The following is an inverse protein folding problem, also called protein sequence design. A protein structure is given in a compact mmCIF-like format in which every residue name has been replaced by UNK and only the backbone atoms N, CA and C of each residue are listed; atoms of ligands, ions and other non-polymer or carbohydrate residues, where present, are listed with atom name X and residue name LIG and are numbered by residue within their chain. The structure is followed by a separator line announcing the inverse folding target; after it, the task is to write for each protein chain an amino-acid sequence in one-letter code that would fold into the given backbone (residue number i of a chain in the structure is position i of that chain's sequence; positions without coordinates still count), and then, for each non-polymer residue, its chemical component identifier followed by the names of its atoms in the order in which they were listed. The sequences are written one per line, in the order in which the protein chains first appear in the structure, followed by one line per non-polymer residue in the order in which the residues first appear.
data_IF_520109182683
#
_entry.id   IF_520109182683
#
_cell.length_a   1.000
_cell.length_b   1.000
_cell.length_c   1.000
_cell.angle_alpha   90.00
_cell.angle_beta   90.00
_cell.angle_gamma   90.00
#
_symmetry.space_group_name_H-M   'P 1'
#
loop_
_entity.id
_entity.type
_entity.pdbx_description
1 polymer ?
#
# COMPACT_ATOMS: atom_id res chain seq x y z
N UNK A 1 -6.74 12.35 18.63
CA UNK A 1 -5.20 11.31 19.81
C UNK A 1 -4.98 10.39 18.56
N UNK A 2 -3.63 10.44 18.70
CA UNK A 2 -2.82 9.45 17.55
C UNK A 2 -3.20 7.78 17.64
N UNK A 3 -3.86 7.26 16.89
CA UNK A 3 -4.22 6.40 16.73
C UNK A 3 -2.87 5.35 17.40
N UNK A 4 -2.93 3.71 18.13
CA UNK A 4 -1.95 3.04 18.17
C UNK A 4 -1.73 2.28 16.64
N UNK A 5 -0.15 1.72 16.92
CA UNK A 5 0.18 1.31 15.60
C UNK A 5 -0.16 -0.06 15.41
N UNK A 6 -1.17 -0.86 16.32
CA UNK A 6 -1.95 -1.92 15.37
C UNK A 6 -3.14 -1.37 15.41
N UNK A 7 -3.86 -0.56 15.75
CA UNK A 7 -4.83 -0.06 14.92
C UNK A 7 -5.05 0.81 13.66
N UNK A 8 -3.97 1.43 13.48
CA UNK A 8 -3.16 2.01 12.21
C UNK A 8 -3.26 1.01 11.68
N UNK A 9 -2.30 -0.11 11.51
CA UNK A 9 -1.64 -1.31 10.71
C UNK A 9 -3.05 -2.38 10.42
N UNK A 10 -3.89 -2.73 11.27
CA UNK A 10 -5.00 -3.36 11.05
C UNK A 10 -5.75 -3.04 9.91
N UNK A 11 -6.08 -1.61 10.31
CA UNK A 11 -7.12 -0.89 9.48
C UNK A 11 -6.40 -0.85 8.06
N UNK A 12 -5.25 -0.48 7.89
CA UNK A 12 -4.47 -0.31 6.48
C UNK A 12 -4.16 -1.61 5.73
N UNK A 13 -4.54 -2.90 6.70
CA UNK A 13 -4.41 -4.15 6.01
C UNK A 13 -5.82 -4.82 5.85
N UNK A 14 -6.79 -4.58 6.45
CA UNK A 14 -7.91 -4.43 5.89
C UNK A 14 -8.72 -3.79 4.59
N UNK A 15 -8.09 -2.54 4.60
CA UNK A 15 -8.42 -1.97 3.31
C UNK A 15 -7.63 -2.52 1.99
N UNK A 16 -6.28 -3.48 2.36
CA UNK A 16 -5.72 -3.75 1.15
C UNK A 16 -6.61 -5.32 0.80
N UNK A 17 -7.15 -5.91 1.98
CA UNK A 17 -7.94 -7.10 1.45
C UNK A 17 -9.14 -6.80 0.98
N UNK A 18 -9.54 -5.54 1.22
CA UNK A 18 -11.26 -5.67 0.70
C UNK A 18 -10.91 -4.95 -0.85
N UNK A 19 -10.02 -4.09 -1.35
CA UNK A 19 -9.62 -3.99 -2.90
C UNK A 19 -9.61 -4.84 -3.40
N UNK A 20 -8.62 -6.21 -3.19
CA UNK A 20 -8.55 -7.63 -3.67
C UNK A 20 -9.99 -7.91 -3.93
N UNK A 21 -10.61 -7.99 -2.83
CA UNK A 21 -11.77 -8.69 -3.31
C UNK A 21 -12.73 -8.03 -4.09
N UNK A 22 -13.25 -6.69 -3.45
CA UNK A 22 -13.70 -5.54 -4.82
C UNK A 22 -13.78 -6.30 -5.92
N UNK A 23 -12.30 -6.04 -6.53
CA UNK A 23 -11.34 -5.91 -7.89
C UNK A 23 -12.27 -7.03 -8.26
N UNK A 24 -12.14 -8.43 -7.56
CA UNK A 24 -12.22 -9.76 -8.10
C UNK A 24 -13.76 -10.07 -8.60
N UNK A 25 -14.48 -9.53 -7.78
CA UNK A 25 -15.70 -9.34 -8.09
C UNK A 25 -16.37 -8.96 -8.93
N UNK A 26 -15.53 -7.50 -9.49
CA UNK A 26 -16.08 -6.65 -11.03
C UNK A 26 -15.62 -7.60 -11.56
N UNK A 27 -14.18 -8.17 -11.58
CA UNK A 27 -13.57 -9.10 -12.92
C UNK A 27 -14.46 -9.75 -12.84
N UNK A 28 -14.77 -10.75 -12.14
CA UNK A 28 -15.67 -11.77 -12.15
C UNK A 28 -17.00 -11.61 -13.10
N UNK A 29 -17.84 -10.30 -12.55
CA UNK A 29 -19.13 -10.59 -12.65
C UNK A 29 -18.72 -9.96 -14.93
N UNK A 30 -17.64 -8.92 -14.50
CA UNK A 30 -17.67 -8.93 -16.21
C UNK A 30 -17.18 -10.03 -17.42
N UNK A 31 -16.34 -11.13 -16.49
CA UNK A 31 -16.43 -12.40 -17.41
C UNK A 31 -17.47 -13.08 -17.81
N UNK A 32 -18.87 -13.08 -17.25
CA UNK A 32 -20.08 -13.75 -16.85
C UNK A 32 -19.92 -14.51 -15.88
N UNK A 33 -18.95 -14.94 -15.25
CA UNK A 33 -18.84 -16.11 -14.15
C UNK A 33 -19.73 -15.63 -13.05
N UNK A 34 -20.57 -14.46 -12.54
CA UNK A 34 -21.17 -13.87 -11.68
C UNK A 34 -21.77 -13.18 -12.48
N UNK A 35 -23.31 -13.18 -11.72
CA UNK A 35 -24.15 -12.57 -12.65
C UNK A 35 -23.81 -10.66 -11.35
N UNK A 36 -23.91 -9.48 -12.36
CA UNK A 36 -23.34 -8.50 -11.55
C UNK A 36 -24.76 -7.78 -10.86
N UNK A 37 -26.07 -8.13 -11.41
CA UNK A 37 -27.34 -7.54 -11.32
C UNK A 37 -27.60 -8.25 -9.89
N UNK A 38 -27.53 -9.81 -9.54
CA UNK A 38 -27.62 -10.10 -8.39
C UNK A 38 -26.80 -10.42 -7.30
N UNK A 39 -25.68 -9.65 -7.16
CA UNK A 39 -24.51 -8.93 -6.54
C UNK A 39 -24.40 -7.72 -5.86
N UNK A 40 -24.51 -6.83 -6.65
CA UNK A 40 -24.22 -5.76 -6.61
C UNK A 40 -25.90 -4.84 -6.74
N UNK A 41 -26.23 -3.75 -5.64
CA UNK A 41 -27.23 -2.56 -5.91
C UNK A 41 -27.39 -1.94 -7.62
N UNK A 42 -28.17 -1.90 -7.85
CA UNK A 42 -28.77 -1.38 -9.16
C UNK A 42 -27.56 -0.25 -9.36
N UNK A 43 -28.00 1.12 -8.28
CA UNK A 43 -27.12 2.24 -8.25
C UNK A 43 -26.22 2.26 -8.19
N UNK A 44 -24.77 1.06 -7.90
CA UNK A 44 -23.58 0.77 -7.88
C UNK A 44 -23.15 0.36 -9.03
N UNK A 45 -24.18 -0.31 -10.05
CA UNK A 45 -23.86 -0.66 -11.33
C UNK A 45 -23.81 0.55 -11.99
N UNK A 46 -24.93 1.08 -11.94
CA UNK A 46 -24.81 2.26 -12.62
C UNK A 46 -23.89 3.48 -12.11
N UNK A 47 -23.59 3.52 -11.49
CA UNK A 47 -22.39 4.42 -11.25
C UNK A 47 -21.01 3.56 -11.81
N UNK A 48 -20.72 2.02 -11.87
CA UNK A 48 -19.52 1.61 -12.31
C UNK A 48 -19.47 1.74 -13.63
N UNK A 49 -19.12 3.01 -14.12
CA UNK A 49 -18.87 3.36 -16.01
C UNK A 49 -17.58 3.08 -16.23
N UNK A 50 -16.86 2.77 -17.11
CA UNK A 50 -15.24 2.99 -18.03
C UNK A 50 -14.38 2.46 -16.76
N UNK A 51 -14.82 1.49 -16.01
CA UNK A 51 -13.77 0.96 -15.37
C UNK A 51 -13.38 2.05 -14.00
N UNK A 52 -14.56 2.83 -13.53
CA UNK A 52 -14.13 3.70 -12.53
C UNK A 52 -15.82 3.45 -11.80
N UNK A 53 -16.05 3.50 -10.41
CA UNK A 53 -16.53 3.58 -9.45
C UNK A 53 -16.64 4.94 -8.71
N UNK A 54 -17.01 5.99 -9.13
CA UNK A 54 -17.29 6.95 -8.42
C UNK A 54 -18.75 7.20 -7.31
N UNK A 55 -18.87 7.51 -5.85
CA UNK A 55 -19.57 7.65 -5.86
C UNK A 55 -20.01 8.50 -5.28
N UNK A 56 -19.61 9.48 -5.74
CA UNK A 56 -20.00 10.91 -5.56
C UNK A 56 -21.40 10.95 -6.90
N UNK A 57 -21.19 10.19 -8.15
CA UNK A 57 -22.74 9.74 -9.21
C UNK A 57 -23.59 9.31 -8.18
N UNK A 58 -23.58 8.41 -7.37
CA UNK A 58 -24.63 7.62 -6.33
C UNK A 58 -25.73 9.25 -5.72
N UNK A 59 -25.78 10.35 -6.11
CA UNK A 59 -26.38 11.14 -5.50
C UNK A 59 -26.44 11.09 -3.79
N UNK A 60 -26.17 10.51 -3.46
CA UNK A 60 -26.54 10.59 -1.52
C UNK A 60 -25.52 11.15 -0.65
N UNK A 61 -24.47 11.93 -1.25
CA UNK A 61 -23.65 13.12 -0.57
C UNK A 61 -22.49 12.16 0.69
N UNK A 62 -22.93 10.89 0.51
CA UNK A 62 -21.83 9.66 1.10
C UNK A 62 -21.79 8.80 0.51
N UNK A 63 -20.22 8.02 0.59
CA UNK A 63 -19.84 7.16 0.22
C UNK A 63 -20.13 5.81 0.04
N UNK A 64 -20.06 4.84 -0.58
CA UNK A 64 -20.37 3.62 -0.61
C UNK A 64 -19.78 2.64 1.12
N UNK A 65 -20.71 2.73 1.73
CA UNK A 65 -20.55 2.27 3.31
C UNK A 65 -19.37 0.90 3.56
N UNK A 66 -18.26 1.15 4.26
CA UNK A 66 -17.94 -0.08 4.30
C UNK A 66 -18.43 -0.97 4.65
N UNK A 67 -19.38 -1.27 5.45
CA UNK A 67 -20.26 -2.36 5.87
C UNK A 67 -21.29 -2.75 4.67
N UNK A 68 -21.43 -1.53 3.64
CA UNK A 68 -22.55 -2.32 2.28
C UNK A 68 -21.04 -2.92 1.49
N UNK A 69 -20.06 -2.40 1.41
CA UNK A 69 -19.07 -2.84 1.15
C UNK A 69 -18.52 -4.39 1.33
N UNK A 70 -18.75 -4.87 2.18
CA UNK A 70 -18.44 -5.90 3.21
C UNK A 70 -19.48 -7.09 2.68
N UNK A 71 -20.83 -6.50 3.11
CA UNK A 71 -22.29 -7.04 2.60
C UNK A 71 -21.98 -7.82 1.07
N UNK A 72 -21.87 -6.96 0.60
CA UNK A 72 -22.08 -7.12 -1.24
C UNK A 72 -20.55 -8.35 -1.33
N UNK A 73 -19.43 -8.45 -0.50
CA UNK A 73 -18.41 -9.44 -0.61
C UNK A 73 -18.87 -10.45 0.07
N UNK A 74 -19.28 -10.36 1.66
CA UNK A 74 -20.48 -11.43 1.64
C UNK A 74 -21.20 -12.55 1.37
N UNK A 75 -22.00 -11.54 0.73
CA UNK A 75 -23.11 -12.23 -0.44
C UNK A 75 -22.43 -13.56 -1.38
N UNK A 76 -21.21 -12.89 -1.82
CA UNK A 76 -20.66 -13.65 -2.82
C UNK A 76 -19.59 -14.16 -2.60
N UNK A 77 -19.28 -14.69 -0.88
CA UNK A 77 -18.06 -15.27 -0.62
C UNK A 77 -17.94 -16.72 -0.84
N UNK A 78 -18.95 -17.79 -1.31
CA UNK A 78 -19.16 -18.74 -1.61
C UNK A 78 -18.68 -19.13 -3.37
N UNK A 79 -19.09 -17.74 -4.34
CA UNK A 79 -19.06 -17.80 -5.13
C UNK A 79 -17.30 -17.30 -5.33
N UNK A 80 -16.84 -16.46 -4.18
CA UNK A 80 -15.10 -16.07 -4.39
C UNK A 80 -14.26 -17.42 -4.16
N UNK A 81 -15.00 -18.17 -2.95
CA UNK A 81 -13.90 -18.80 -2.58
C UNK A 81 -14.13 -20.03 -3.64
N UNK A 82 -14.86 -20.22 -4.64
CA UNK A 82 -14.62 -21.16 -5.99
C UNK A 82 -13.83 -20.53 -6.87
N UNK A 83 -13.48 -19.06 -6.83
CA UNK A 83 -12.55 -18.79 -7.48
C UNK A 83 -10.93 -18.35 -7.49
N UNK A 84 -10.98 -18.37 -5.90
CA UNK A 84 -9.85 -17.95 -5.24
C UNK A 84 -10.24 -18.37 -3.78
N UNK A 85 -9.34 -19.73 -3.11
CA UNK A 85 -9.40 -20.25 -2.36
C UNK A 85 -9.17 -19.47 -0.78
N UNK A 86 -8.12 -18.46 -0.79
CA UNK A 86 -8.06 -17.19 0.11
C UNK A 86 -8.69 -16.21 0.22
N UNK A 87 -9.63 -16.56 -0.29
CA UNK A 87 -10.94 -15.92 -0.09
C UNK A 87 -12.00 -16.33 1.26
N UNK A 88 -11.59 -17.96 1.74
CA UNK A 88 -11.85 -18.18 2.79
C UNK A 88 -11.94 -17.45 4.24
N UNK A 89 -10.79 -16.52 4.10
CA UNK A 89 -10.40 -15.27 4.96
C UNK A 89 -10.96 -14.14 5.36
N UNK A 90 -11.55 -13.94 3.86
CA UNK A 90 -12.37 -12.81 3.32
C UNK A 90 -14.02 -12.80 4.72
N UNK A 91 -14.38 -14.30 4.82
CA UNK A 91 -15.63 -14.41 5.31
C UNK A 91 -15.32 -14.26 6.88
N UNK A 92 -13.95 -15.16 6.82
CA UNK A 92 -13.65 -14.69 8.67
C UNK A 92 -13.13 -13.49 9.04
N UNK A 93 -12.78 -12.68 8.25
CA UNK A 93 -12.42 -11.12 8.40
C UNK A 93 -13.87 -10.43 8.98
N UNK A 94 -15.29 -10.68 8.13
CA UNK A 94 -16.13 -10.17 8.21
C UNK A 94 -17.16 -10.59 9.32
N UNK A 95 -16.81 -11.67 9.80
CA UNK A 95 -17.27 -12.49 11.05
C UNK A 95 -16.96 -11.27 12.40
N UNK A 96 -15.05 -10.91 12.33
CA UNK A 96 -14.86 -10.35 13.42
C UNK A 96 -15.04 -8.82 13.33
N UNK A 97 -15.25 -8.50 11.94
CA UNK A 97 -15.86 -6.95 11.51
C UNK A 97 -17.00 -7.03 12.53
N UNK A 98 -18.06 -7.51 11.84
CA UNK A 98 -19.44 -7.77 12.40
C UNK A 98 -19.48 -8.38 13.83
N UNK A 99 -18.62 -8.90 14.25
CA UNK A 99 -18.66 -8.69 16.24
C UNK A 99 -18.50 -7.67 16.62
N UNK A 100 -17.69 -6.84 16.24
CA UNK A 100 -16.77 -5.31 16.50
C UNK A 100 -18.05 -4.38 15.83
N UNK A 101 -19.10 -4.38 15.27
CA UNK A 101 -19.80 -3.16 14.64
C UNK A 101 -21.14 -3.48 15.61
N UNK A 102 -21.38 -5.40 15.89
CA UNK A 102 -23.06 -5.32 16.31
C UNK A 102 -22.47 -4.61 18.26
N UNK A 103 -21.27 -4.24 18.83
CA UNK A 103 -21.71 -3.41 19.69
C UNK A 103 -21.24 -1.95 19.94
N UNK A 104 -21.77 -1.91 18.74
CA UNK A 104 -21.42 -0.16 18.40
C UNK A 104 -22.62 -0.01 17.26
N UNK A 105 -23.86 -0.15 17.58
CA UNK A 105 -24.87 -0.01 16.12
C UNK A 105 -24.83 1.75 15.53
N UNK A 106 -23.49 2.82 16.05
CA UNK A 106 -24.08 3.96 15.65
C UNK A 106 -22.92 4.65 14.45
N UNK A 107 -21.85 3.87 13.94
CA UNK A 107 -21.19 4.48 12.82
C UNK A 107 -20.35 3.74 11.91
N UNK A 108 -21.44 3.72 10.68
CA UNK A 108 -20.38 3.61 9.67
C UNK A 108 -19.67 4.92 9.38
N UNK A 109 -18.54 4.53 9.48
CA UNK A 109 -17.44 5.40 9.59
C UNK A 109 -16.25 5.31 8.77
N UNK A 110 -16.11 4.33 8.19
CA UNK A 110 -15.63 4.56 6.64
C UNK A 110 -16.39 4.17 5.68
N UNK A 111 -16.11 4.85 4.46
CA UNK A 111 -17.00 4.58 3.45
C UNK A 111 -15.46 4.38 1.99
N UNK A 112 -16.40 3.76 0.59
CA UNK A 112 -15.42 3.84 -0.07
C UNK A 112 -16.11 5.00 -0.90
N UNK A 113 -15.09 5.85 -1.47
CA UNK A 113 -15.20 6.98 -2.10
C UNK A 113 -15.29 6.81 -3.74
N UNK A 114 -13.92 6.13 -3.89
CA UNK A 114 -13.70 5.83 -5.31
C UNK A 114 -12.94 4.34 -5.24
N UNK A 115 -13.11 3.69 -6.67
CA UNK A 115 -12.84 2.50 -6.88
C UNK A 115 -12.29 2.49 -8.47
N UNK A 116 -11.26 1.95 -8.99
CA UNK A 116 -10.84 2.29 -10.33
C UNK A 116 -10.28 1.10 -10.74
N UNK A 117 -10.51 0.12 -11.49
CA UNK A 117 -9.45 -0.93 -12.00
C UNK A 117 -9.54 -0.55 -13.69
N UNK A 118 -9.35 0.50 -14.20
CA UNK A 118 -9.40 1.35 -15.64
C UNK A 118 -7.91 0.26 -15.90
N UNK A 119 -8.07 0.05 -17.10
CA UNK A 119 -6.84 -1.11 -18.07
C UNK A 119 -6.47 -2.15 -17.02
N UNK A 120 -7.11 -2.72 -16.41
CA UNK A 120 -7.29 -4.40 -15.93
C UNK A 120 -5.27 -4.95 -16.57
N UNK A 121 -5.15 -4.92 -17.60
CA UNK A 121 -4.19 -5.18 -17.85
C UNK A 121 -2.58 -4.84 -17.64
N UNK A 122 -2.87 -3.20 -17.27
CA UNK A 122 -1.81 -2.64 -16.61
C UNK A 122 -2.00 -2.79 -15.19
N UNK A 123 -3.03 -3.55 -14.63
CA UNK A 123 -3.07 -4.36 -13.06
C UNK A 123 -3.26 -2.76 -11.59
N UNK A 124 -2.87 -1.47 -12.54
CA UNK A 124 -3.05 -0.53 -11.00
C UNK A 124 -5.05 -0.14 -10.74
N UNK A 125 -4.83 -1.15 -9.98
CA UNK A 125 -6.25 -0.85 -9.38
C UNK A 125 -6.22 -0.47 -8.17
N UNK A 126 -6.93 0.62 -7.48
CA UNK A 126 -6.92 0.88 -6.46
C UNK A 126 -8.10 1.52 -5.94
N UNK A 127 -8.52 2.14 -4.88
CA UNK A 127 -9.64 2.61 -4.12
C UNK A 127 -9.56 3.46 -3.25
N UNK A 128 -10.28 4.17 -3.25
CA UNK A 128 -9.78 5.48 -2.54
C UNK A 128 -11.12 5.45 -1.01
N UNK A 129 -10.50 5.64 0.40
CA UNK A 129 -11.37 5.04 1.56
C UNK A 129 -11.60 6.43 2.41
N UNK A 130 -12.73 6.86 2.60
CA UNK A 130 -13.05 8.29 3.69
C UNK A 130 -13.22 7.46 5.03
N UNK A 131 -12.48 8.25 6.59
CA UNK A 131 -12.51 7.62 7.61
C UNK A 131 -12.84 8.90 8.29
N UNK A 132 -14.58 9.28 8.33
CA UNK A 132 -14.74 10.23 9.34
C UNK A 132 -14.54 10.38 10.45
N UNK A 133 -14.11 9.59 11.37
CA UNK A 133 -14.05 9.52 12.86
C UNK A 133 -12.57 9.80 12.94
N UNK A 134 -11.49 9.44 11.97
CA UNK A 134 -10.35 9.72 12.74
C UNK A 134 -9.77 11.01 11.22
N UNK A 135 -10.54 11.42 10.89
CA UNK A 135 -10.03 12.55 9.45
C UNK A 135 -9.32 12.20 8.66
N UNK A 136 -9.31 10.91 8.23
CA UNK A 136 -8.50 10.32 7.18
C UNK A 136 -9.08 9.99 5.85
N UNK A 137 -7.99 9.88 4.62
CA UNK A 137 -8.10 9.66 3.16
C UNK A 137 -7.60 8.63 3.33
N UNK A 138 -7.73 7.29 2.74
CA UNK A 138 -6.69 6.43 2.09
C UNK A 138 -6.75 6.14 0.47
N UNK A 139 -5.66 6.20 0.28
CA UNK A 139 -5.37 5.60 -1.27
C UNK A 139 -4.95 4.16 -1.04
N UNK A 140 -5.58 3.09 -1.41
CA UNK A 140 -5.32 1.66 -1.15
C UNK A 140 -5.28 0.64 -2.61
N UNK A 141 -4.17 0.45 -2.99
CA UNK A 141 -3.55 -0.10 -4.27
C UNK A 141 -3.52 -1.61 -3.92
N UNK A 142 -4.10 -1.88 -5.14
CA UNK A 142 -4.50 -3.61 -5.07
C UNK A 142 -2.89 -3.92 -5.67
N UNK A 143 -2.35 -5.35 -5.07
CA UNK A 143 -1.45 -6.27 -5.73
C UNK A 143 -2.03 -7.03 -7.12
N UNK A 144 -0.44 -7.81 -7.11
CA UNK A 144 -0.81 -9.00 -8.57
C UNK A 144 -1.95 -9.59 -8.40
N UNK A 145 -2.62 -9.93 -8.99
CA UNK A 145 -3.67 -11.25 -8.66
C UNK A 145 -2.83 -12.65 -9.05
N UNK A 146 -1.88 -12.96 -10.01
CA UNK A 146 -1.61 -13.86 -10.60
C UNK A 146 -0.04 -13.95 -10.43
N UNK A 147 -0.16 -14.59 -8.89
CA UNK A 147 1.55 -15.04 -8.22
C UNK A 147 1.94 -16.19 -9.21
N UNK A 148 1.53 -16.92 -10.13
CA UNK A 148 2.58 -17.72 -11.14
C UNK A 148 4.00 -17.36 -10.91
N UNK A 149 4.73 -18.27 -10.39
CA UNK A 149 6.13 -17.92 -9.90
C UNK A 149 7.22 -17.19 -11.58
N UNK A 150 6.60 -17.66 -12.32
CA UNK A 150 7.28 -17.24 -13.25
C UNK A 150 7.19 -15.78 -13.91
N UNK A 151 5.80 -15.53 -14.40
CA UNK A 151 4.75 -14.41 -14.49
C UNK A 151 5.87 -13.01 -13.73
N UNK A 152 5.82 -13.50 -12.73
CA UNK A 152 5.78 -12.35 -11.74
C UNK A 152 7.68 -12.12 -11.55
N UNK A 153 8.60 -13.02 -11.50
CA UNK A 153 9.51 -12.68 -11.41
C UNK A 153 10.13 -12.06 -13.26
N UNK A 154 9.52 -12.30 -13.94
CA UNK A 154 10.04 -11.83 -15.28
C UNK A 154 8.98 -10.09 -15.62
N UNK A 155 7.76 -10.23 -14.76
CA UNK A 155 7.40 -8.65 -14.69
C UNK A 155 8.13 -7.67 -13.90
N UNK A 156 9.05 -8.31 -13.19
CA UNK A 156 9.66 -7.38 -12.55
C UNK A 156 11.22 -7.44 -12.83
N UNK A 157 11.05 -7.16 -14.21
CA UNK A 157 11.76 -6.20 -15.05
C UNK A 157 12.83 -5.44 -14.04
N UNK A 158 13.94 -5.66 -13.61
CA UNK A 158 14.70 -5.30 -12.94
C UNK A 158 15.12 -3.46 -13.42
N UNK A 159 14.48 -3.17 -13.99
CA UNK A 159 14.96 -1.70 -14.99
C UNK A 159 14.71 -0.43 -13.77
N UNK A 160 15.32 0.29 -14.65
CA UNK A 160 15.43 1.53 -13.75
C UNK A 160 14.62 3.07 -14.53
N UNK A 161 13.91 3.48 -13.89
CA UNK A 161 13.19 4.73 -14.13
C UNK A 161 13.66 6.01 -13.68
N UNK A 162 14.02 7.53 -13.98
CA UNK A 162 13.96 8.20 -13.41
C UNK A 162 12.93 9.22 -13.23
N UNK A 163 12.79 9.44 -11.82
CA UNK A 163 11.81 9.84 -10.79
C UNK A 163 12.15 11.36 -10.60
N UNK A 164 11.53 12.37 -11.21
CA UNK A 164 12.28 13.93 -11.14
C UNK A 164 11.82 13.65 -9.42
N UNK A 165 13.15 14.15 -8.95
CA UNK A 165 13.36 14.70 -7.85
C UNK A 165 12.79 15.88 -6.87
N UNK A 166 11.94 16.09 -5.95
CA UNK A 166 11.31 16.89 -5.21
C UNK A 166 11.87 18.10 -5.27
N UNK A 167 11.22 19.83 -5.40
CA UNK A 167 12.41 20.71 -5.40
C UNK A 167 13.10 20.94 -3.91
N UNK A 168 12.06 20.79 -2.75
CA UNK A 168 12.64 20.88 -1.33
C UNK A 168 13.68 19.93 -1.29
N UNK A 169 13.86 18.73 -1.78
CA UNK A 169 14.96 18.19 -1.20
C UNK A 169 16.67 18.49 -2.46
N UNK A 170 16.42 19.42 -3.06
CA UNK A 170 17.30 19.93 -3.68
C UNK A 170 18.16 20.28 -3.09
N UNK A 171 18.45 21.13 -2.21
CA UNK A 171 19.44 21.36 -1.23
C UNK A 171 19.98 20.25 0.13
N UNK A 172 19.43 19.45 0.32
CA UNK A 172 19.90 17.75 0.86
C UNK A 172 20.76 17.09 0.16
N UNK A 173 20.67 17.07 -1.07
CA UNK A 173 20.97 16.03 -2.19
C UNK A 173 22.03 16.72 -3.05
N UNK A 174 23.10 15.42 -3.29
CA UNK A 174 24.38 16.28 -4.68
C UNK A 174 24.50 15.39 -6.09
N UNK A 175 24.95 16.23 -6.62
CA UNK A 175 24.99 15.86 -8.19
C UNK A 175 23.72 15.19 -9.03
N UNK A 176 23.87 14.13 -9.37
CA UNK A 176 22.61 13.50 -10.38
C UNK A 176 20.91 13.42 -9.57
N UNK A 177 21.35 13.50 -7.98
CA UNK A 177 20.03 13.07 -7.08
C UNK A 177 19.70 14.43 -7.21
N UNK A 178 19.86 15.72 -7.44
CA UNK A 178 19.37 16.91 -7.46
C UNK A 178 18.06 16.86 -8.09
N UNK A 179 18.40 16.35 -9.41
CA UNK A 179 17.45 16.12 -10.90
C UNK A 179 16.73 15.09 -10.38
N UNK A 180 17.43 13.66 -10.45
CA UNK A 180 16.41 12.31 -10.42
C UNK A 180 16.84 11.55 -9.46
N UNK A 181 16.27 10.83 -8.88
CA UNK A 181 16.21 9.63 -8.13
C UNK A 181 15.68 8.21 -9.23
N UNK A 182 16.63 7.44 -9.14
CA UNK A 182 16.29 5.91 -9.64
C UNK A 182 15.24 4.90 -8.77
N UNK A 183 13.81 4.75 -9.90
CA UNK A 183 13.25 4.07 -8.82
C UNK A 183 12.96 2.68 -9.93
N UNK A 184 12.31 1.87 -9.56
CA UNK A 184 12.02 0.24 -10.19
C UNK A 184 11.01 1.06 -11.80
N UNK A 185 11.31 0.40 -12.91
CA UNK A 185 10.56 1.14 -14.02
C UNK A 185 9.36 0.82 -14.00
N UNK A 186 9.01 -0.52 -13.95
CA UNK A 186 7.36 -1.10 -14.38
C UNK A 186 6.53 -0.47 -12.53
N UNK A 187 7.22 -0.35 -11.27
CA UNK A 187 6.36 0.47 -10.73
C UNK A 187 5.82 1.54 -10.65
N UNK A 188 6.61 2.86 -11.19
CA UNK A 188 6.57 4.09 -11.85
C UNK A 188 5.49 3.95 -13.10
N UNK A 189 6.09 3.49 -14.21
CA UNK A 189 4.45 3.37 -15.14
C UNK A 189 3.52 2.98 -14.45
N UNK A 190 3.02 2.50 -14.08
CA UNK A 190 1.88 1.91 -13.22
C UNK A 190 1.25 3.35 -12.82
N UNK A 191 2.03 4.39 -12.33
CA UNK A 191 1.05 5.32 -11.40
C UNK A 191 1.63 6.88 -12.23
N UNK A 192 2.74 6.55 -13.13
CA UNK A 192 3.15 7.90 -13.55
C UNK A 192 3.18 8.24 -15.20
N UNK A 193 2.96 6.99 -16.19
CA UNK A 193 2.93 6.63 -17.90
C UNK A 193 2.11 7.00 -18.46
N UNK A 194 2.04 8.25 -18.94
CA UNK A 194 1.51 8.59 -19.85
C UNK A 194 0.92 8.33 -21.01
N UNK A 195 1.62 7.57 -21.46
CA UNK A 195 1.94 6.44 -22.59
C UNK A 195 0.89 5.21 -22.82
N UNK A 196 0.45 4.87 -21.41
CA UNK A 196 -0.65 3.79 -21.15
C UNK A 196 -1.69 4.13 -21.06
N UNK A 197 -1.88 5.07 -21.06
CA UNK A 197 -3.46 5.96 -20.09
C UNK A 197 -3.71 6.97 -21.36
N UNK A 198 -4.81 6.33 -21.88
CA UNK A 198 -5.79 7.13 -22.55
C UNK A 198 -6.90 8.09 -21.72
N UNK A 199 -6.18 9.40 -21.46
CA UNK A 199 -6.96 10.23 -20.40
C UNK A 199 -5.52 10.48 -19.70
N UNK A 200 -6.02 11.17 -18.29
CA UNK A 200 -5.25 11.89 -17.23
C UNK A 200 -4.11 10.95 -16.82
N UNK A 201 -3.26 11.26 -16.26
CA UNK A 201 -2.01 10.32 -15.56
C UNK A 201 -2.83 9.80 -14.46
N UNK A 202 -2.98 8.73 -13.70
CA UNK A 202 -3.46 8.32 -12.75
C UNK A 202 -3.21 8.36 -11.58
N UNK A 203 -1.92 9.25 -11.16
CA UNK A 203 -1.27 10.31 -10.43
C UNK A 203 -1.87 11.54 -10.23
N UNK A 204 -2.78 12.05 -11.41
CA UNK A 204 -3.85 13.09 -11.50
C UNK A 204 -4.91 13.10 -11.02
N UNK A 205 -5.23 11.99 -11.69
CA UNK A 205 -6.84 11.01 -11.10
C UNK A 205 -6.85 11.51 -9.80
N UNK A 206 -5.91 10.01 -9.19
CA UNK A 206 -5.73 9.83 -7.70
C UNK A 206 -5.51 11.49 -6.81
N UNK A 207 -5.11 12.19 -7.56
CA UNK A 207 -5.04 14.02 -7.04
C UNK A 207 -6.59 14.30 -6.49
N UNK A 208 -7.10 14.20 -7.78
CA UNK A 208 -8.98 14.78 -7.96
C UNK A 208 -9.56 14.04 -6.90
N UNK A 209 -9.32 12.96 -6.85
CA UNK A 209 -10.04 11.84 -6.14
C UNK A 209 -10.06 11.84 -4.58
N UNK A 210 -8.25 12.65 -3.82
CA UNK A 210 -8.21 12.93 -2.57
C UNK A 210 -8.43 13.98 -2.23
N UNK A 211 -8.39 15.17 -2.74
CA UNK A 211 -8.64 16.62 -2.78
C UNK A 211 -9.41 17.40 -2.30
N UNK A 212 -10.95 16.87 -2.57
CA UNK A 212 -12.15 17.70 -2.28
C UNK A 212 -11.72 17.00 -0.20
N UNK A 213 -11.96 15.86 -0.16
CA UNK A 213 -11.54 15.54 1.98
C UNK A 213 -10.00 16.14 2.51
N UNK A 214 -8.99 16.52 1.70
CA UNK A 214 -8.40 16.86 2.07
C UNK A 214 -8.01 18.40 2.62
N UNK A 215 -9.08 19.47 1.55
CA UNK A 215 -9.78 20.66 1.77
C UNK A 215 -10.74 20.63 2.72
N UNK A 216 -11.49 19.09 3.29
CA UNK A 216 -11.87 19.23 4.62
C UNK A 216 -11.08 18.70 6.26
N UNK A 217 -10.31 19.07 5.13
CA UNK A 217 -9.15 18.63 6.61
C UNK A 217 -8.66 17.09 6.99
N UNK A 218 -8.98 16.53 5.65
CA UNK A 218 -8.09 14.60 6.27
C UNK A 218 -7.01 14.58 6.13
N UNK A 219 -6.24 13.84 6.69
CA UNK A 219 -4.96 13.45 6.71
C UNK A 219 -4.92 12.18 5.65
N UNK A 220 -3.73 12.36 5.06
CA UNK A 220 -3.58 11.68 3.63
C UNK A 220 -2.70 10.01 3.76
N UNK A 221 -3.67 8.72 4.00
CA UNK A 221 -3.21 7.71 4.03
C UNK A 221 -3.28 7.16 2.84
N UNK A 222 -1.61 6.23 2.90
CA UNK A 222 -1.60 4.90 1.78
C UNK A 222 -0.77 3.99 2.05
N UNK A 223 -1.87 2.92 1.23
CA UNK A 223 -1.71 1.60 1.57
C UNK A 223 -1.97 0.85 0.43
N UNK A 224 -1.12 -0.78 0.32
CA UNK A 224 -1.21 -1.80 -0.73
C UNK A 224 0.10 -2.83 0.20
N UNK A 225 -0.71 -3.91 -0.81
CA UNK A 225 0.39 -5.62 -0.05
C UNK A 225 1.02 -5.44 -1.84
N UNK A 226 1.95 -6.59 -1.47
CA UNK A 226 2.84 -7.09 -2.50
C UNK A 226 3.24 -5.70 -3.69
N UNK A 227 2.48 -6.16 -5.04
CA UNK A 227 3.15 -4.83 -6.08
C UNK A 227 2.23 -3.37 -5.52
N UNK A 228 1.30 -3.86 -5.11
CA UNK A 228 0.65 -2.50 -4.62
C UNK A 228 1.17 -1.68 -3.35
N UNK A 229 1.84 -2.14 -2.33
CA UNK A 229 2.86 -1.71 -1.54
C UNK A 229 4.00 -0.88 -2.38
N UNK A 230 4.16 -1.48 -3.39
CA UNK A 230 5.30 -0.98 -4.19
C UNK A 230 4.74 0.77 -4.91
N UNK A 231 3.15 0.33 -5.13
CA UNK A 231 2.33 1.57 -5.95
C UNK A 231 2.93 2.83 -4.58
N UNK A 232 2.21 2.02 -3.52
CA UNK A 232 1.94 3.18 -2.19
C UNK A 232 3.10 3.79 -1.80
N UNK A 233 4.29 3.07 -1.46
CA UNK A 233 5.85 3.78 -1.51
C UNK A 233 6.06 4.55 -2.56
N UNK A 234 5.76 4.43 -3.98
CA UNK A 234 6.17 6.20 -4.74
C UNK A 234 4.95 6.45 -4.72
N UNK A 235 3.87 6.52 -4.81
CA UNK A 235 2.94 7.74 -4.13
C UNK A 235 2.98 8.39 -2.99
N UNK A 236 3.34 8.23 -2.26
CA UNK A 236 3.79 8.86 -0.61
C UNK A 236 4.69 9.16 -0.89
N UNK A 237 6.01 9.13 -1.58
CA UNK A 237 7.02 9.45 -1.68
C UNK A 237 6.59 10.80 -2.54
N UNK A 238 5.79 10.97 -3.61
CA UNK A 238 5.79 11.55 -4.75
C UNK A 238 5.01 13.11 -4.07
N UNK A 239 3.68 12.75 -3.06
CA UNK A 239 2.77 13.22 -2.11
C UNK A 239 3.43 13.98 -1.41
N UNK A 240 4.79 13.29 -0.57
CA UNK A 240 5.06 13.66 0.64
C UNK A 240 6.48 15.23 0.21
N UNK A 241 6.79 14.77 -1.40
CA UNK A 241 7.57 15.99 -1.64
C UNK A 241 6.96 16.84 -2.60
N UNK A 242 5.60 16.93 -2.53
CA UNK A 242 4.62 17.99 -3.52
C UNK A 242 5.10 19.54 -2.60
N UNK A 243 5.31 20.31 -3.43
CA UNK A 243 5.14 21.37 -2.94
C UNK A 243 3.76 22.15 -3.54
N UNK A 244 2.63 21.63 -3.60
CA UNK A 244 1.37 21.81 -3.32
C UNK A 244 0.95 21.94 -2.13
N UNK A 245 0.36 23.45 -1.59
CA UNK A 245 0.12 24.27 -0.11
C UNK A 245 -0.95 23.21 0.09
N UNK A 246 -1.36 22.52 -0.67
CA UNK A 246 -3.02 22.02 0.09
C UNK A 246 -2.69 20.22 0.27
N UNK A 247 -1.61 20.05 0.03
CA UNK A 247 -1.52 18.55 0.62
C UNK A 247 -0.76 18.25 1.80
N UNK A 248 -1.59 18.03 2.86
CA UNK A 248 -0.97 18.26 4.47
C UNK A 248 0.30 17.15 4.39
N UNK A 249 1.18 17.57 5.38
CA UNK A 249 2.00 16.45 5.87
C UNK A 249 2.30 16.15 7.22
N UNK A 250 2.52 15.10 7.77
CA UNK A 250 3.17 14.00 6.89
C UNK A 250 2.06 13.01 6.32
N UNK A 251 2.81 12.83 5.15
CA UNK A 251 1.99 11.68 4.65
C UNK A 251 1.86 10.44 5.23
N UNK A 252 1.07 9.70 5.43
CA UNK A 252 1.28 8.12 6.28
C UNK A 252 1.77 7.40 5.34
N UNK A 253 2.02 6.46 5.33
CA UNK A 253 2.34 5.19 4.39
C UNK A 253 2.48 4.07 4.99
N UNK A 254 1.55 2.85 5.55
CA UNK A 254 1.63 2.06 5.64
C UNK A 254 1.65 0.27 4.36
N UNK A 255 2.60 -0.31 4.55
CA UNK A 255 2.28 -0.91 3.54
C UNK A 255 2.72 -2.35 3.88
N UNK A 256 2.06 -3.63 2.99
CA UNK A 256 2.91 -5.04 3.42
C UNK A 256 3.33 -5.78 2.11
N UNK A 257 4.58 -6.34 2.85
CA UNK A 257 5.00 -7.24 2.07
C UNK A 257 5.48 -6.57 0.43
N UNK A 258 6.09 -5.18 0.68
CA UNK A 258 6.79 -4.20 0.17
C UNK A 258 8.07 -4.61 -0.89
N UNK A 259 7.79 -4.96 -2.38
CA UNK A 259 8.99 -5.88 -2.44
C UNK A 259 9.96 -4.32 -2.40
N UNK A 260 11.28 -3.96 -3.37
CA UNK A 260 12.36 -3.40 -3.22
C UNK A 260 11.88 -2.35 -4.98
N UNK A 261 11.79 -1.07 -3.88
CA UNK A 261 11.29 -0.03 -4.70
C UNK A 261 12.32 1.28 -5.66
N UNK A 262 13.71 1.10 -4.96
CA UNK A 262 14.37 2.27 -5.44
C UNK A 262 15.87 1.77 -5.09
N UNK A 263 16.63 2.59 -5.57
CA UNK A 263 18.51 2.55 -5.49
C UNK A 263 18.53 3.19 -4.00
N UNK A 264 19.99 3.54 -3.63
CA UNK A 264 20.71 4.09 -2.42
C UNK A 264 19.79 5.87 -2.48
N UNK A 265 20.05 6.50 -3.80
CA UNK A 265 19.68 7.70 -4.10
C UNK A 265 18.24 7.76 -3.64
N UNK A 266 17.60 6.98 -4.07
CA UNK A 266 15.97 7.25 -3.68
C UNK A 266 15.60 6.71 -2.04
N UNK A 267 16.33 5.93 -1.69
CA UNK A 267 16.34 5.62 -0.28
C UNK A 267 17.19 7.03 0.46
N UNK A 268 17.82 7.41 0.05
CA UNK A 268 18.81 9.03 0.42
C UNK A 268 17.54 10.17 0.41
N UNK A 269 17.16 10.14 -0.55
CA UNK A 269 15.66 11.66 -1.05
C UNK A 269 14.68 10.91 0.11
N UNK A 270 14.41 9.97 0.31
CA UNK A 270 12.96 9.19 1.03
C UNK A 270 13.48 9.93 2.39
N UNK A 271 14.75 9.07 3.03
CA UNK A 271 15.04 9.56 4.33
C UNK A 271 15.39 11.22 4.89
N UNK A 272 15.41 12.39 3.57
CA UNK A 272 15.72 13.77 3.69
C UNK A 272 13.97 13.59 3.93
N UNK A 273 12.64 13.18 4.02
CA UNK A 273 11.39 13.18 3.17
C UNK A 273 11.25 13.15 4.66
N UNK A 274 11.50 11.74 5.40
CA UNK A 274 11.57 11.52 7.15
C UNK A 274 11.69 11.72 8.03
N UNK A 275 13.33 12.76 7.93
CA UNK A 275 13.80 13.53 8.86
C UNK A 275 13.28 15.22 9.04
N UNK A 276 12.82 15.81 7.47
CA UNK A 276 11.91 16.97 7.16
C UNK A 276 10.20 16.38 8.00
N UNK A 277 9.93 15.46 8.27
CA UNK A 277 8.40 15.33 9.27
C UNK A 277 7.45 15.00 8.14
N UNK A 278 7.93 14.85 6.60
CA UNK A 278 6.82 15.12 5.60
C UNK A 278 6.84 13.54 5.27
N UNK A 279 7.13 12.31 5.79
CA UNK A 279 6.60 11.11 5.50
C UNK A 279 6.42 10.54 6.81
N UNK A 280 5.81 9.29 7.35
CA UNK A 280 5.85 8.46 8.10
C UNK A 280 5.83 7.37 7.18
N UNK A 281 6.73 6.09 7.36
CA UNK A 281 6.23 5.21 6.54
C UNK A 281 6.74 4.08 7.36
N UNK A 282 5.46 2.48 7.48
CA UNK A 282 5.72 1.43 7.85
C UNK A 282 5.82 0.48 6.70
N UNK A 283 6.54 -0.40 7.27
CA UNK A 283 6.58 -1.58 6.27
C UNK A 283 6.10 -2.44 6.97
N UNK A 284 5.63 -3.42 6.73
CA UNK A 284 4.82 -4.89 7.52
C UNK A 284 5.61 -6.15 6.53
N UNK A 285 6.31 -6.85 7.28
CA UNK A 285 6.47 -7.67 6.27
C UNK A 285 6.76 -9.22 7.38
N UNK A 286 6.46 -10.22 6.85
CA UNK A 286 5.91 -11.30 7.38
C UNK A 286 8.08 -12.02 7.36
N UNK A 287 8.68 -12.83 8.50
CA UNK A 287 9.76 -13.67 8.08
C UNK A 287 9.42 -14.33 7.37
N UNK A 288 10.48 -14.83 6.15
CA UNK A 288 9.90 -16.43 5.89
C UNK A 288 9.37 -15.34 4.00
N UNK A 289 8.85 -14.47 4.19
CA UNK A 289 8.56 -13.92 3.35
C UNK A 289 9.47 -13.20 2.09
N UNK A 290 9.42 -13.95 1.03
CA UNK A 290 10.45 -13.45 0.13
C UNK A 290 10.26 -12.30 -0.91
N UNK A 291 9.13 -12.03 -1.10
CA UNK A 291 8.58 -10.62 -1.81
C UNK A 291 9.51 -9.64 -1.42
N UNK A 292 9.74 -9.20 -0.70
CA UNK A 292 10.80 -8.18 0.21
C UNK A 292 11.97 -8.26 -0.04
N UNK A 293 12.17 -9.16 -1.23
CA UNK A 293 14.01 -9.47 -1.69
C UNK A 293 13.85 -9.29 -3.06
N UNK A 294 12.91 -8.89 -3.56
CA UNK A 294 13.26 -9.01 -5.02
C UNK A 294 12.67 -7.81 -5.46
N UNK A 295 13.27 -6.96 -6.54
CA UNK A 295 14.45 -7.23 -6.93
C UNK A 295 15.52 -6.54 -6.04
N UNK A 296 16.57 -7.92 -6.26
CA UNK A 296 17.77 -7.13 -6.04
C UNK A 296 18.93 -6.44 -6.08
N UNK A 297 18.76 -6.55 -7.72
CA UNK A 297 19.84 -6.00 -8.46
C UNK A 297 18.75 -5.28 -9.31
N UNK A 298 19.20 -4.26 -10.52
CA UNK A 298 18.88 -3.64 -11.48
C UNK A 298 19.31 -4.87 -12.88
N UNK A 299 19.06 -4.80 -13.81
CA UNK A 299 19.36 -5.10 -14.80
C UNK A 299 20.39 -3.69 -15.85
N UNK A 300 21.32 -4.07 -16.54
CA UNK A 300 21.84 -2.67 -17.37
C UNK A 300 23.60 -2.92 -16.95
N UNK A 301 23.59 -2.27 -17.74
CA UNK A 301 25.44 -2.56 -17.51
C UNK A 301 25.84 -1.64 -16.03
N UNK A 302 25.14 -0.69 -15.08
CA UNK A 302 25.90 -0.48 -13.97
C UNK A 302 24.46 -1.46 -13.08
N UNK A 303 25.10 -2.52 -12.87
CA UNK A 303 24.38 -2.89 -11.63
C UNK A 303 24.33 -2.43 -10.33
N UNK A 304 22.74 -1.95 -10.18
CA UNK A 304 22.59 -0.74 -8.79
C UNK A 304 21.99 -1.80 -7.66
N UNK A 305 21.97 -1.99 -6.72
CA UNK A 305 21.38 -2.62 -5.46
C UNK A 305 20.27 -1.56 -5.05
N UNK A 306 19.39 -2.21 -5.27
CA UNK A 306 17.69 -1.92 -4.56
C UNK A 306 17.96 -1.76 -2.84
N UNK A 307 17.21 -1.05 -2.31
CA UNK A 307 17.30 -0.37 -1.28
C UNK A 307 16.23 0.17 -0.29
N UNK A 308 15.46 -0.63 0.35
CA UNK A 308 14.33 -0.14 1.52
C UNK A 308 14.12 1.02 1.63
N UNK A 309 12.97 1.42 1.96
CA UNK A 309 13.01 2.80 3.33
C UNK A 309 11.73 2.35 4.28
N UNK A 310 11.67 3.76 4.98
CA UNK A 310 10.94 3.50 5.80
C UNK A 310 11.49 2.71 7.10
N UNK A 311 10.77 2.25 8.33
CA UNK A 311 10.33 1.91 9.32
C UNK A 311 9.94 0.42 8.54
N UNK A 312 11.10 -1.19 9.33
CA UNK A 312 10.14 -2.18 9.06
C UNK A 312 9.56 -2.88 10.19
N UNK A 313 8.80 -2.87 10.51
CA UNK A 313 8.20 -4.20 11.23
C UNK A 313 7.92 -5.63 10.61
N UNK A 314 9.22 -6.18 11.12
CA UNK A 314 9.72 -7.49 11.00
C UNK A 314 8.44 -8.63 11.66
N UNK A 315 7.71 -9.32 11.26
CA UNK A 315 6.56 -10.16 12.16
C UNK A 315 6.99 -11.95 12.11
N UNK A 316 7.28 -12.51 13.08
CA UNK A 316 7.63 -13.59 13.32
C UNK A 316 5.65 -14.37 13.81
N UNK A 317 6.04 -14.97 14.13
CA UNK A 317 4.91 -16.29 15.24
C UNK A 317 4.70 -15.79 16.45
N UNK A 318 5.68 -15.45 17.04
CA UNK A 318 5.57 -14.81 18.34
C UNK A 318 6.43 -13.85 18.70
N UNK A 319 6.62 -13.30 17.96
CA UNK A 319 7.44 -11.88 18.34
C UNK A 319 7.37 -10.88 16.89
N UNK A 320 8.39 -9.91 17.57
CA UNK A 320 8.47 -8.50 16.03
C UNK A 320 9.65 -8.30 16.57
N UNK A 321 10.76 -7.73 15.61
CA UNK A 321 11.61 -6.68 15.10
C UNK A 321 11.27 -5.37 14.71
N UNK A 322 11.97 -4.06 15.07
CA UNK A 322 11.50 -3.52 14.46
C UNK A 322 12.83 -2.59 14.13
N UNK A 323 13.34 -2.05 12.66
CA UNK A 323 14.40 -1.46 12.31
C UNK A 323 13.88 -0.77 11.62
N UNK A 324 15.52 0.13 11.17
CA UNK A 324 15.21 1.31 10.15
C UNK A 324 16.30 0.66 9.15
N UNK A 325 16.57 1.15 7.70
CA UNK A 325 17.57 1.00 6.36
C UNK A 325 18.84 1.40 7.21
N UNK A 326 18.61 2.75 7.93
CA UNK A 326 20.24 3.12 8.46
C UNK A 326 20.25 2.77 9.40
N UNK A 327 19.72 2.00 10.08
CA UNK A 327 20.74 1.25 11.39
C UNK A 327 21.41 0.24 11.44
N UNK A 328 20.88 -0.75 10.27
CA UNK A 328 22.54 -2.02 10.22
C UNK A 328 22.39 -2.41 8.72
N UNK A 329 23.32 -2.62 8.28
CA UNK A 329 24.30 -3.51 6.86
C UNK A 329 23.24 -4.97 6.98
N UNK A 330 22.89 -5.30 8.17
CA UNK A 330 22.72 -6.63 8.12
C UNK A 330 21.45 -7.51 7.89
N UNK A 331 20.99 -6.56 7.73
CA UNK A 331 19.04 -7.19 6.94
C UNK A 331 19.33 -7.53 5.32
N UNK A 332 20.53 -7.18 4.81
CA UNK A 332 20.36 -8.12 3.40
C UNK A 332 21.31 -9.22 3.18
N UNK A 333 21.98 -9.63 4.01
CA UNK A 333 22.67 -11.14 3.91
C UNK A 333 22.01 -11.85 4.91
N UNK A 334 20.79 -11.68 5.55
CA UNK A 334 19.99 -12.67 6.42
C UNK A 334 18.42 -12.97 5.63
N UNK A 335 18.38 -11.72 4.39
CA UNK A 335 17.14 -12.01 3.76
C UNK A 335 17.75 -12.63 2.24
N UNK A 336 19.03 -12.59 1.74
CA UNK A 336 19.26 -14.16 0.79
C UNK A 336 19.29 -14.74 1.10
N UNK A 337 20.24 -15.01 2.36
CA UNK A 337 20.31 -16.71 3.09
C UNK A 337 18.78 -17.40 3.37
N UNK A 338 17.91 -16.60 3.75
CA UNK A 338 16.46 -17.15 3.35
C UNK A 338 15.77 -17.39 2.34
N UNK A 339 15.56 -16.67 1.55
CA UNK A 339 15.20 -16.88 0.10
C UNK A 339 16.30 -18.12 -0.82
N UNK A 340 17.16 -18.22 -0.51
CA UNK A 340 17.48 -19.15 -1.60
C UNK A 340 17.31 -20.45 -0.93
N UNK A 341 16.80 -20.68 0.27
CA UNK A 341 16.69 -22.27 1.22
C UNK A 341 15.10 -22.21 1.10
N UNK A 342 14.24 -21.86 0.64
CA UNK A 342 12.77 -22.19 1.11
C UNK A 342 12.05 -22.54 -0.13
N UNK A 343 11.26 -23.47 -0.38
CA UNK A 343 9.98 -24.18 -1.45
C UNK A 343 9.12 -23.25 -1.58
N UNK A 344 9.11 -22.77 -2.81
CA UNK A 344 8.32 -21.90 -3.56
C UNK A 344 6.89 -21.98 -2.43
N UNK A 345 6.58 -22.94 -2.53
CA UNK A 345 5.11 -22.89 -1.91
C UNK A 345 5.03 -22.43 -0.81
N UNK A 346 6.12 -22.31 0.64
CA UNK A 346 5.90 -21.95 1.32
C UNK A 346 6.20 -19.98 1.41
N UNK A 347 6.63 -19.51 0.00
CA UNK A 347 6.25 -18.68 -0.15
C UNK A 347 4.81 -17.48 -0.02
N UNK A 348 4.17 -18.33 -1.11
CA UNK A 348 2.61 -17.84 -1.08
C UNK A 348 1.92 -18.12 0.64
N UNK A 349 2.34 -18.99 1.63
CA UNK A 349 1.71 -18.77 2.54
C UNK A 349 2.81 -17.51 3.70
N UNK A 350 3.83 -17.03 3.83
CA UNK A 350 4.20 -15.71 4.53
C UNK A 350 3.83 -14.65 3.43
N UNK A 351 3.41 -14.52 1.89
CA UNK A 351 3.31 -13.89 1.34
C UNK A 351 1.59 -13.10 2.22
N UNK A 352 0.87 -13.98 2.45
CA UNK A 352 -0.49 -13.92 2.13
C UNK A 352 -1.10 -12.79 3.34
N UNK A 353 -1.78 -12.05 3.53
CA UNK A 353 -2.63 -11.25 4.44
C UNK A 353 -3.26 -11.24 5.08
N UNK A 354 -3.10 -12.77 4.92
CA UNK A 354 -4.09 -13.35 6.79
C UNK A 354 -2.82 -13.69 7.05
N UNK A 355 -1.39 -14.60 6.70
CA UNK A 355 -0.35 -14.44 8.01
C UNK A 355 -0.14 -13.00 8.70
N UNK A 356 -0.17 -12.01 8.12
CA UNK A 356 0.05 -10.66 8.08
C UNK A 356 -0.95 -10.54 9.50
N UNK A 357 -2.40 -10.63 9.30
CA UNK A 357 -3.38 -10.82 10.44
C UNK A 357 -2.84 -11.08 11.03
N UNK A 358 -2.88 -13.23 11.39
CA UNK A 358 -3.20 -13.23 12.19
C UNK A 358 -1.22 -12.98 13.13
N UNK A 359 0.00 -12.66 12.56
CA UNK A 359 0.87 -12.18 13.18
C UNK A 359 0.52 -11.09 13.99
N UNK A 360 -0.01 -10.28 13.46
CA UNK A 360 -0.33 -8.84 14.08
C UNK A 360 -1.01 -9.20 15.42
N UNK A 361 -2.10 -9.76 15.31
CA UNK A 361 -3.15 -10.43 16.40
C UNK A 361 -2.58 -10.79 17.42
N UNK A 362 -1.55 -11.69 17.25
CA UNK A 362 -0.51 -12.34 17.91
C UNK A 362 0.12 -11.39 18.70
N UNK A 363 0.98 -10.01 18.20
CA UNK A 363 1.39 -9.19 18.68
C UNK A 363 0.33 -7.83 18.93
N UNK A 364 -1.08 -8.13 19.22
CA UNK A 364 -1.97 -6.53 19.49
C UNK A 364 -1.40 -5.91 20.87
N UNK A 365 -1.50 -7.07 21.54
CA UNK A 365 -0.91 -6.27 23.02
C UNK A 365 0.49 -5.06 22.89
N UNK A 366 1.22 -5.35 22.49
CA UNK A 366 2.33 -4.88 22.52
C UNK A 366 2.32 -3.48 21.14
N UNK A 367 1.37 -3.93 20.35
CA UNK A 367 1.72 -3.11 19.58
C UNK A 367 0.51 -1.61 19.44
N UNK A 368 -0.06 -2.41 20.49
CA UNK A 368 -1.19 -1.12 21.12
C UNK A 368 -0.80 -0.13 22.18
N UNK A 369 0.77 -0.82 22.61
CA UNK A 369 1.35 0.69 23.46
C UNK A 369 2.26 1.60 22.70
N UNK A 370 2.13 1.45 21.19
CA UNK A 370 3.38 2.21 20.58
C UNK A 370 2.71 2.67 19.24
N UNK A 371 2.47 4.12 19.15
CA UNK A 371 2.68 4.50 17.36
C UNK A 371 3.51 4.88 16.97
N UNK A 372 3.40 5.21 15.73
CA UNK A 372 4.01 5.66 14.61
C UNK A 372 4.91 7.19 14.82
N UNK A 373 4.40 7.99 15.40
CA UNK A 373 5.39 9.14 15.66
C UNK A 373 6.21 8.51 16.63
N UNK A 374 6.04 8.22 17.44
CA UNK A 374 7.05 7.86 18.74
C UNK A 374 8.23 7.27 17.83
N UNK A 375 7.67 6.07 16.95
CA UNK A 375 8.86 5.37 16.28
C UNK A 375 9.72 6.26 15.63
N UNK A 376 9.38 7.47 15.10
CA UNK A 376 10.20 8.35 14.33
C UNK A 376 10.83 9.13 15.20
N UNK A 377 10.20 9.66 16.43
CA UNK A 377 10.93 10.12 17.08
C UNK A 377 11.89 9.38 17.95
N UNK A 378 12.48 8.47 18.08
CA UNK A 378 13.12 7.70 18.49
C UNK A 378 14.09 7.35 17.96
N UNK A 379 15.18 7.78 18.28
CA UNK A 379 17.16 7.84 17.46
C UNK A 379 17.80 6.95 18.05
N UNK A 380 17.20 5.63 18.56
CA UNK A 380 17.71 4.46 18.22
C UNK A 380 17.52 3.78 17.27
N UNK A 381 16.37 3.95 17.00
CA UNK A 381 15.56 3.05 15.75
C UNK A 381 16.13 3.86 14.72
N UNK A 382 16.22 5.59 14.33
CA UNK A 382 16.82 5.83 13.22
C UNK A 382 17.88 6.34 12.92
N UNK A 383 18.98 5.73 13.69
CA UNK A 383 20.27 5.79 13.73
C UNK A 383 21.00 7.74 13.92
N UNK A 384 21.75 8.17 14.80
CA UNK A 384 21.75 9.68 14.44
C UNK A 384 22.30 9.91 13.50
N UNK A 385 21.83 10.97 12.70
CA UNK A 385 22.01 11.64 11.28
C UNK A 385 23.51 11.71 11.58
N UNK A 386 24.53 11.12 10.86
CA UNK A 386 25.90 11.21 10.48
C UNK A 386 25.78 12.87 10.13
N UNK A 387 26.28 13.50 11.00
CA UNK A 387 26.43 15.10 10.49
C UNK A 387 28.10 14.63 10.44
N UNK A 388 28.10 14.71 8.94
CA UNK A 388 30.01 15.01 8.76
C UNK A 388 29.13 15.40 7.31
N UNK A 389 29.00 16.34 7.07
CA UNK A 389 29.07 17.19 5.74
C UNK A 389 29.66 18.32 5.93
N UNK A 390 30.20 18.60 6.56
CA UNK A 390 31.03 19.82 6.84
C UNK A 390 32.36 19.49 6.96
N UNK A 391 33.43 19.02 6.19
CA UNK A 391 34.31 18.82 6.22
C UNK A 391 35.50 19.00 4.69
#
# INVERSE_FOLDING_TARGET
MSNNLYDDSIRMLWASKLVYSFAKLLQEGRAGGLDLADTFPPEVLAAYKDERLDVRDLGEGNGLSFNAVLKIVVANAENLKKIEPEFEYVAKMIEKIQAVENADESSDELFLETFSSIDAATQCVYGVLKDTKNKRVTVVFRGSTDFSTRDWQTNLSAQLEGMKTPKLLKDGLEGELKKRVLVHRGFYEYIFDNKRAKGDQRYDMILNDIKPFVEEGYKIYVTGHSLGAALASLLAFKLAGSDKSWIPKPITCISYASPFVGTDGFRTAFTLLEQMGHIRYLRVNNDADTVPTIPPFSLGWKKRLYKHVGINLRLYDDSFILSHPNSNGWGFVNAVRNSVLKPVWSVLTYHSLQTHEDRMDAQKERLQHMNLDDLYANEELFGTPKTSLCG
#
